data_IF_374658764756
#
_entry.id   IF_374658764756
#
_cell.length_a   1.000
_cell.length_b   1.000
_cell.length_c   1.000
_cell.angle_alpha   90.00
_cell.angle_beta   90.00
_cell.angle_gamma   90.00
#
_symmetry.space_group_name_H-M   'P 1'
#
loop_
_entity.id
_entity.type
_entity.pdbx_description
1 polymer ?
#
# COMPACT_ATOMS: atom_id res chain seq x y z
N UNK A 1 -7.89 -52.82 48.20
CA UNK A 1 -8.83 -51.85 47.73
C UNK A 1 -9.83 -52.64 46.81
N UNK A 2 -11.09 -51.53 48.19
CA UNK A 2 -12.43 -52.54 47.23
C UNK A 2 -13.08 -51.89 46.75
N UNK A 3 -14.04 -52.91 45.77
CA UNK A 3 -14.54 -52.33 44.68
C UNK A 3 -15.49 -51.15 44.56
N UNK A 4 -15.98 -50.71 45.98
CA UNK A 4 -16.67 -49.21 46.50
C UNK A 4 -15.69 -48.08 46.63
N UNK A 5 -14.44 -48.68 47.01
CA UNK A 5 -13.06 -46.78 47.14
C UNK A 5 -12.22 -46.98 45.66
N UNK A 6 -12.20 -47.64 44.78
CA UNK A 6 -12.47 -47.39 43.29
C UNK A 6 -13.18 -46.89 42.99
N UNK A 7 -14.78 -46.94 43.53
CA UNK A 7 -16.08 -46.13 42.91
C UNK A 7 -15.79 -44.93 42.94
N UNK A 8 -15.39 -44.97 44.30
CA UNK A 8 -15.69 -43.17 45.00
C UNK A 8 -14.21 -42.15 44.70
N UNK A 9 -13.31 -43.02 43.91
CA UNK A 9 -12.31 -41.71 43.48
C UNK A 9 -12.74 -41.53 41.80
N UNK A 10 -13.06 -42.51 41.02
CA UNK A 10 -13.60 -42.64 39.84
C UNK A 10 -14.45 -41.68 39.56
N UNK A 11 -15.73 -41.50 40.13
CA UNK A 11 -16.74 -40.58 40.10
C UNK A 11 -16.12 -39.52 39.80
N UNK A 12 -15.84 -38.65 41.04
CA UNK A 12 -15.35 -37.25 41.05
C UNK A 12 -14.11 -37.06 39.64
N UNK A 13 -13.25 -38.10 39.64
CA UNK A 13 -12.11 -37.65 38.65
C UNK A 13 -12.79 -37.59 37.06
N UNK A 14 -14.41 -38.86 36.64
CA UNK A 14 -15.09 -38.42 35.49
C UNK A 14 -15.59 -37.17 35.34
N UNK A 15 -16.19 -36.64 36.44
CA UNK A 15 -16.90 -35.31 36.45
C UNK A 15 -16.18 -34.38 36.69
N UNK A 16 -14.83 -34.03 37.19
CA UNK A 16 -13.72 -32.92 36.83
C UNK A 16 -13.50 -33.24 35.28
N UNK A 17 -13.00 -34.38 34.97
CA UNK A 17 -12.97 -34.09 33.17
C UNK A 17 -14.41 -33.89 32.90
N UNK A 18 -15.64 -34.41 32.98
CA UNK A 18 -16.06 -33.57 32.18
C UNK A 18 -16.73 -31.91 32.38
N UNK A 19 -16.07 -31.40 33.63
CA UNK A 19 -16.11 -29.98 33.55
C UNK A 19 -14.93 -29.76 32.80
N UNK A 20 -13.45 -29.97 32.78
CA UNK A 20 -12.74 -29.21 32.24
C UNK A 20 -13.22 -29.48 30.66
N UNK A 21 -13.23 -30.89 30.12
CA UNK A 21 -13.50 -30.56 28.81
C UNK A 21 -14.87 -29.79 28.44
N UNK A 22 -15.66 -29.78 29.08
CA UNK A 22 -16.47 -28.11 28.61
C UNK A 22 -16.63 -27.18 28.82
N UNK A 23 -15.77 -27.04 30.44
CA UNK A 23 -14.93 -25.55 29.82
C UNK A 23 -14.19 -25.64 29.02
N UNK A 24 -13.17 -26.37 28.54
CA UNK A 24 -11.82 -25.82 27.28
C UNK A 24 -12.91 -26.05 25.93
N UNK A 25 -14.13 -26.65 25.78
CA UNK A 25 -15.09 -26.36 24.45
C UNK A 25 -16.04 -25.02 24.12
N UNK A 26 -16.21 -24.83 25.69
CA UNK A 26 -16.77 -23.25 25.98
C UNK A 26 -16.05 -22.39 25.72
N UNK A 27 -14.74 -22.94 26.46
CA UNK A 27 -13.49 -21.80 26.15
C UNK A 27 -13.52 -20.89 24.61
N UNK A 28 -12.88 -21.98 24.02
CA UNK A 28 -12.67 -22.61 22.86
C UNK A 28 -13.64 -22.03 21.78
N UNK A 29 -15.19 -22.08 22.13
CA UNK A 29 -15.99 -21.54 21.38
C UNK A 29 -16.57 -20.34 21.70
N UNK A 30 -16.26 -19.62 22.90
CA UNK A 30 -16.11 -18.14 23.43
C UNK A 30 -14.89 -17.41 23.02
N UNK A 31 -13.76 -17.82 23.14
CA UNK A 31 -12.36 -17.29 22.27
C UNK A 31 -12.20 -17.41 21.24
N UNK A 32 -13.18 -17.77 20.28
CA UNK A 32 -13.05 -16.85 18.54
C UNK A 32 -13.29 -15.56 19.27
N UNK A 33 -12.42 -14.87 18.88
CA UNK A 33 -12.54 -13.17 18.69
C UNK A 33 -14.35 -13.07 18.88
N UNK A 34 -14.79 -12.12 19.61
CA UNK A 34 -16.20 -11.71 19.13
C UNK A 34 -16.48 -10.78 18.23
N UNK A 35 -17.03 -11.69 17.64
CA UNK A 35 -17.49 -10.57 16.05
C UNK A 35 -18.59 -9.45 16.41
N UNK A 36 -17.51 -8.33 17.33
CA UNK A 36 -18.30 -7.45 18.01
C UNK A 36 -18.60 -6.13 17.43
N UNK A 37 -18.65 -6.28 16.14
CA UNK A 37 -18.47 -5.08 14.89
C UNK A 37 -18.97 -5.21 13.79
N UNK A 38 -19.85 -6.66 13.46
CA UNK A 38 -20.24 -6.98 12.18
C UNK A 38 -19.55 -6.30 10.85
N UNK A 39 -18.40 -6.57 11.41
CA UNK A 39 -17.02 -6.42 10.64
C UNK A 39 -16.03 -7.16 9.92
N UNK A 40 -16.43 -7.74 8.41
CA UNK A 40 -15.49 -9.04 7.88
C UNK A 40 -14.02 -8.15 7.36
N UNK A 41 -12.84 -8.73 8.54
CA UNK A 41 -11.43 -8.14 8.11
C UNK A 41 -10.97 -9.38 7.53
N UNK A 42 -10.01 -8.73 6.32
CA UNK A 42 -9.80 -9.59 5.26
C UNK A 42 -8.12 -9.10 5.25
N UNK A 43 -7.28 -10.15 6.02
CA UNK A 43 -5.70 -9.27 6.18
C UNK A 43 -5.02 -10.06 5.14
N UNK A 44 -4.46 -9.32 4.23
CA UNK A 44 -3.42 -9.61 2.97
C UNK A 44 -1.75 -9.56 3.11
N UNK A 45 -1.31 -10.60 2.98
CA UNK A 45 0.21 -10.48 3.13
C UNK A 45 0.68 -10.32 2.07
N UNK A 46 1.57 -10.13 1.21
CA UNK A 46 2.38 -9.72 0.36
C UNK A 46 3.79 -10.89 0.50
N UNK A 47 4.84 -11.46 -0.39
CA UNK A 47 5.57 -12.09 -0.35
C UNK A 47 6.23 -10.99 0.13
N UNK A 48 7.75 -11.44 0.49
CA UNK A 48 8.78 -10.20 1.21
C UNK A 48 9.26 -9.57 -0.43
N UNK A 49 9.31 -9.08 -0.75
CA UNK A 49 10.01 -8.49 -1.79
C UNK A 49 11.47 -8.00 -1.64
N UNK A 50 12.56 -8.62 -2.38
CA UNK A 50 13.64 -8.12 -2.43
C UNK A 50 14.23 -6.41 -2.55
N UNK A 51 12.81 -5.77 -2.95
CA UNK A 51 13.09 -4.68 -3.32
C UNK A 51 11.81 -3.55 -2.52
N UNK A 52 12.24 -2.43 -2.46
CA UNK A 52 10.80 -1.59 -1.78
C UNK A 52 9.42 -1.81 -2.44
N UNK A 53 8.52 -1.86 -1.93
CA UNK A 53 6.82 -1.81 -2.66
C UNK A 53 6.06 -0.98 -2.19
N UNK A 54 5.15 -0.01 -2.60
CA UNK A 54 4.12 0.75 -2.36
C UNK A 54 2.99 -0.10 -2.68
N UNK A 55 1.83 -0.25 -1.76
CA UNK A 55 0.88 -0.35 -1.96
C UNK A 55 -0.19 1.07 -1.37
N UNK A 56 -0.51 1.45 -2.85
CA UNK A 56 -1.41 2.73 -2.74
C UNK A 56 -3.03 2.32 -2.92
N UNK A 57 -3.19 0.79 -2.55
CA UNK A 57 -4.25 0.56 -2.73
C UNK A 57 -5.25 0.54 -1.24
N UNK A 58 -6.37 1.91 -1.60
CA UNK A 58 -6.98 2.19 -0.53
C UNK A 58 -8.45 1.14 -1.04
N UNK A 59 -8.84 0.15 -2.25
CA UNK A 59 -9.55 -0.42 -1.94
C UNK A 59 -9.36 -2.04 -2.50
N UNK A 60 -10.13 -2.74 -2.19
CA UNK A 60 -10.12 -4.07 -2.56
C UNK A 60 -11.08 -5.04 -2.99
N UNK A 61 -11.49 -5.82 -3.89
CA UNK A 61 -12.58 -6.29 -4.29
C UNK A 61 -12.56 -7.87 -3.86
N UNK A 62 -13.62 -7.37 -3.02
CA UNK A 62 -14.32 -8.36 -2.35
C UNK A 62 -15.61 -8.68 -2.58
N UNK A 63 -16.04 -10.51 -2.68
CA UNK A 63 -17.36 -10.49 -3.10
C UNK A 63 -18.08 -11.59 -2.44
N UNK A 64 -19.23 -12.46 -1.98
CA UNK A 64 -19.63 -13.45 -2.05
C UNK A 64 -19.59 -14.86 -2.87
N UNK A 65 -19.25 -14.28 -4.05
CA UNK A 65 -20.00 -14.89 -5.31
C UNK A 65 -18.35 -14.78 -6.58
N UNK A 66 -18.01 -15.75 -7.16
CA UNK A 66 -16.67 -15.71 -7.80
C UNK A 66 -16.84 -15.27 -9.08
N UNK A 67 -18.28 -14.37 -9.12
CA UNK A 67 -18.49 -13.63 -10.35
C UNK A 67 -18.22 -12.12 -10.09
N UNK A 68 -18.58 -11.80 -8.81
CA UNK A 68 -18.02 -10.47 -8.14
C UNK A 68 -19.41 -9.69 -8.32
N UNK A 69 -20.72 -10.58 -8.43
CA UNK A 69 -21.72 -10.37 -8.79
C UNK A 69 -22.85 -9.52 -7.47
N UNK A 70 -22.03 -9.78 -6.28
CA UNK A 70 -22.42 -9.52 -4.90
C UNK A 70 -21.21 -8.94 -4.25
N UNK A 71 -20.92 -7.42 -4.96
CA UNK A 71 -19.37 -6.97 -3.96
C UNK A 71 -20.26 -6.71 -2.51
N UNK A 72 -19.33 -6.68 -1.95
CA UNK A 72 -19.02 -6.77 -0.29
C UNK A 72 -18.42 -5.17 -0.42
N UNK A 73 -19.04 -4.44 0.48
CA UNK A 73 -18.49 -2.51 0.33
C UNK A 73 -17.61 -2.57 1.86
N UNK A 74 -16.37 -2.73 1.09
CA UNK A 74 -15.18 -1.54 2.20
C UNK A 74 -15.73 -0.82 2.71
N UNK A 75 -15.53 -0.52 3.95
CA UNK A 75 -15.46 0.61 5.04
C UNK A 75 -14.49 1.21 5.26
N UNK A 76 -13.28 0.35 5.51
CA UNK A 76 -11.59 1.12 5.57
C UNK A 76 -10.58 0.12 5.32
N UNK A 77 -9.51 0.48 4.97
CA UNK A 77 -8.04 -0.17 4.60
C UNK A 77 -7.09 0.53 5.63
N UNK A 78 -6.32 -0.70 6.38
CA UNK A 78 -5.13 -0.37 6.97
C UNK A 78 -3.75 -1.07 6.88
N UNK A 79 -2.64 -0.38 6.66
CA UNK A 79 -1.33 -0.95 6.85
C UNK A 79 -0.76 -0.08 7.89
N UNK A 80 0.51 -0.44 8.14
CA UNK A 80 1.15 -0.39 9.73
C UNK A 80 2.61 0.41 8.90
N UNK A 81 2.76 0.14 7.32
CA UNK A 81 3.37 0.72 6.91
C UNK A 81 5.17 -0.13 6.85
N UNK A 82 5.19 -0.85 8.39
CA UNK A 82 6.48 -1.55 7.89
C UNK A 82 6.34 -2.87 7.74
N UNK A 83 4.97 -3.60 7.91
CA UNK A 83 4.80 -4.65 7.41
C UNK A 83 4.34 -4.75 5.87
N UNK A 84 4.65 -6.12 5.33
CA UNK A 84 3.93 -6.46 4.09
C UNK A 84 2.34 -7.05 4.06
N UNK A 85 2.20 -6.48 5.16
CA UNK A 85 0.29 -6.42 5.60
C UNK A 85 -0.62 -5.53 5.38
N UNK A 86 -1.62 -5.87 5.10
CA UNK A 86 -3.07 -5.16 4.62
C UNK A 86 -4.01 -5.68 5.48
N UNK A 87 -4.95 -4.84 6.06
CA UNK A 87 -6.60 -5.30 6.66
C UNK A 87 -7.24 -4.34 5.64
N UNK A 88 -7.95 -5.13 5.42
CA UNK A 88 -9.43 -4.24 4.60
C UNK A 88 -10.54 -4.68 5.11
N UNK A 89 -11.36 -4.02 5.93
CA UNK A 89 -12.82 -4.24 6.39
C UNK A 89 -14.15 -4.01 5.75
N UNK A 90 -14.72 -4.70 5.48
CA UNK A 90 -15.75 -4.81 4.65
C UNK A 90 -17.59 -5.10 5.59
N UNK A 91 -18.03 -4.23 5.02
CA UNK A 91 -19.52 -4.87 5.64
C UNK A 91 -19.74 -5.73 5.14
N UNK A 92 -21.00 -6.60 6.24
CA UNK A 92 -21.68 -7.52 5.69
C UNK A 92 -23.24 -7.70 6.29
N UNK A 93 -24.16 -8.22 6.16
CA UNK A 93 -25.47 -8.40 6.63
C UNK A 93 -25.87 -9.57 6.43
N UNK A 94 -25.30 -10.85 6.43
CA UNK A 94 -25.14 -12.32 6.74
C UNK A 94 -23.90 -12.60 6.26
N UNK A 95 -23.37 -13.38 7.52
CA UNK A 95 -21.80 -13.56 7.61
C UNK A 95 -22.00 -14.98 6.02
N UNK A 96 -21.08 -15.06 5.22
CA UNK A 96 -21.20 -15.62 4.38
C UNK A 96 -19.85 -16.74 4.70
N UNK A 97 -20.25 -18.30 3.93
CA UNK A 97 -19.30 -19.20 4.08
C UNK A 97 -17.96 -19.08 3.76
N UNK A 98 -17.80 -18.02 2.82
CA UNK A 98 -17.27 -17.97 1.82
C UNK A 98 -16.99 -16.60 0.97
N UNK A 99 -16.37 -16.15 1.13
CA UNK A 99 -15.93 -15.06 -0.10
C UNK A 99 -14.84 -14.78 -0.74
N UNK A 100 -14.64 -14.00 -1.83
CA UNK A 100 -13.62 -14.21 -3.18
C UNK A 100 -13.29 -12.83 -3.44
N UNK A 101 -11.96 -12.93 -3.48
CA UNK A 101 -10.88 -11.24 -3.47
C UNK A 101 -10.21 -11.45 -5.02
N UNK A 102 -10.00 -10.47 -5.25
CA UNK A 102 -8.76 -9.91 -6.51
C UNK A 102 -7.43 -9.66 -5.64
N UNK A 103 -6.64 -10.08 -5.91
CA UNK A 103 -5.31 -9.16 -5.41
C UNK A 103 -5.28 -7.74 -6.16
N UNK A 104 -5.18 -7.01 -5.30
CA UNK A 104 -4.81 -5.51 -5.62
C UNK A 104 -3.72 -5.52 -5.93
N UNK A 105 -3.55 -4.32 -7.44
CA UNK A 105 -2.26 -4.37 -7.89
C UNK A 105 -1.17 -3.85 -6.53
N UNK A 106 -0.17 -3.44 -7.04
CA UNK A 106 1.16 -3.32 -6.16
C UNK A 106 2.48 -2.59 -7.16
N UNK A 107 2.49 -1.36 -6.57
CA UNK A 107 4.28 -0.98 -7.19
C UNK A 107 5.18 -2.13 -6.58
N UNK A 108 6.14 -2.37 -7.49
CA UNK A 108 7.47 -2.70 -7.07
C UNK A 108 8.89 -2.14 -7.67
N UNK A 109 9.95 -1.84 -6.75
CA UNK A 109 10.41 -0.75 -6.88
C UNK A 109 11.31 -1.95 -7.82
N UNK A 110 11.66 -1.21 -9.23
CA UNK A 110 12.81 -1.37 -10.16
C UNK A 110 14.10 -0.58 -10.61
N UNK A 111 14.92 -0.45 -10.25
CA UNK A 111 16.44 -0.03 -10.39
C UNK A 111 16.31 0.19 -11.83
N UNK A 112 15.72 1.88 -11.96
CA UNK A 112 16.25 2.12 -13.38
C UNK A 112 17.38 2.59 -13.84
N UNK A 113 18.48 2.35 -13.36
CA UNK A 113 20.03 2.93 -13.65
C UNK A 113 20.53 3.18 -15.13
N UNK A 114 19.72 2.57 -16.47
CA UNK A 114 19.71 2.86 -17.63
C UNK A 114 18.53 3.70 -18.03
N UNK A 115 17.96 4.34 -17.64
CA UNK A 115 16.38 4.97 -18.19
C UNK A 115 15.97 5.93 -17.37
N UNK A 116 16.97 6.61 -16.66
CA UNK A 116 16.97 8.19 -16.21
C UNK A 116 16.45 9.40 -17.10
N UNK A 117 15.62 9.77 -16.70
CA UNK A 117 15.16 11.26 -17.14
C UNK A 117 15.26 11.84 -16.80
N UNK A 118 16.08 13.02 -17.88
CA UNK A 118 16.83 14.60 -17.26
C UNK A 118 15.61 15.58 -17.87
N UNK A 119 14.82 16.28 -17.14
CA UNK A 119 13.89 16.82 -17.54
C UNK A 119 14.40 18.72 -17.28
N UNK A 120 14.27 19.43 -18.34
CA UNK A 120 14.16 20.79 -17.70
C UNK A 120 13.31 21.11 -16.80
N UNK A 121 13.49 21.85 -15.47
CA UNK A 121 13.19 22.17 -14.84
C UNK A 121 11.81 23.57 -14.70
N UNK A 122 11.02 23.30 -15.42
CA UNK A 122 9.63 24.11 -16.05
C UNK A 122 8.62 23.66 -16.48
N UNK A 123 7.84 24.41 -16.17
CA UNK A 123 6.29 23.97 -16.79
C UNK A 123 5.98 24.13 -18.07
N UNK A 124 5.29 22.56 -18.13
CA UNK A 124 4.99 21.76 -19.59
C UNK A 124 6.45 20.92 -20.43
N UNK A 125 7.28 21.32 -19.32
CA UNK A 125 8.52 20.02 -19.77
C UNK A 125 8.29 18.38 -19.54
N UNK A 126 8.19 17.87 -20.41
CA UNK A 126 8.40 16.35 -20.40
C UNK A 126 9.42 15.72 -20.16
N UNK A 127 8.97 14.44 -19.00
CA UNK A 127 10.35 13.70 -19.04
C UNK A 127 9.62 12.20 -19.88
N UNK A 128 10.91 11.68 -20.11
CA UNK A 128 10.47 10.72 -20.87
C UNK A 128 11.38 8.91 -19.99
N UNK A 129 10.55 7.89 -20.23
CA UNK A 129 11.24 6.71 -19.42
C UNK A 129 10.67 5.76 -20.84
N UNK A 130 12.16 4.96 -21.03
CA UNK A 130 12.42 4.32 -22.38
C UNK A 130 11.29 4.92 -24.06
N UNK A 131 12.12 5.71 -24.05
CA UNK A 131 11.48 6.79 -25.28
C UNK A 131 10.53 7.10 -24.76
N UNK A 132 9.46 7.07 -24.00
CA UNK A 132 8.26 7.30 -23.73
C UNK A 132 7.79 8.62 -23.14
N UNK A 133 6.94 9.57 -23.43
CA UNK A 133 6.63 10.37 -22.58
C UNK A 133 6.01 9.67 -21.58
N UNK A 134 6.57 10.27 -20.68
CA UNK A 134 5.93 9.69 -19.04
C UNK A 134 5.42 10.75 -18.15
N UNK A 135 5.88 11.50 -17.68
CA UNK A 135 4.74 12.81 -17.09
C UNK A 135 5.08 14.30 -17.30
N UNK A 136 4.58 15.23 -17.21
CA UNK A 136 4.67 16.47 -17.22
C UNK A 136 4.71 17.17 -16.20
N UNK A 137 5.77 18.40 -16.44
CA UNK A 137 6.10 19.30 -15.33
C UNK A 137 4.77 20.41 -15.11
N UNK A 138 3.98 20.27 -14.04
CA UNK A 138 2.60 21.43 -13.79
C UNK A 138 2.95 22.42 -13.36
N UNK A 139 3.98 22.42 -12.23
CA UNK A 139 3.92 23.74 -11.63
C UNK A 139 5.53 23.38 -11.24
N UNK A 140 6.19 24.88 -11.28
CA UNK A 140 7.62 24.79 -10.02
C UNK A 140 7.37 26.37 -9.51
N UNK A 141 7.39 26.03 -8.54
CA UNK A 141 7.40 27.39 -7.46
C UNK A 141 8.81 27.26 -6.68
N UNK A 142 9.39 28.62 -5.87
CA UNK A 142 10.24 28.63 -5.19
C UNK A 142 9.62 29.89 -4.04
N UNK A 143 10.14 28.88 -2.95
CA UNK A 143 9.36 29.89 -1.33
C UNK A 143 10.78 30.07 -0.98
N UNK A 144 10.98 31.50 -0.76
CA UNK A 144 12.15 31.82 0.01
C UNK A 144 11.60 31.86 1.82
N UNK A 145 12.61 31.13 2.72
CA UNK A 145 12.36 30.80 3.71
C UNK A 145 13.19 32.15 4.50
N UNK A 146 14.56 32.16 3.91
CA UNK A 146 15.22 33.24 4.36
C UNK A 146 16.30 33.48 3.83
N UNK A 147 17.18 34.15 4.20
CA UNK A 147 18.04 34.88 3.14
C UNK A 147 19.41 33.22 2.73
N UNK A 148 19.36 33.06 1.53
CA UNK A 148 20.17 31.93 1.12
C UNK A 148 19.81 30.70 0.98
N UNK A 149 18.21 30.77 1.63
CA UNK A 149 17.54 29.43 1.81
C UNK A 149 16.09 29.60 1.06
N UNK A 150 16.10 28.80 0.23
CA UNK A 150 14.70 28.21 -0.56
C UNK A 150 14.55 27.15 -0.55
N UNK A 151 12.77 27.05 -0.57
CA UNK A 151 12.41 25.74 -1.12
C UNK A 151 11.86 25.87 -2.71
N UNK A 152 12.03 24.66 -2.94
CA UNK A 152 11.69 24.16 -4.60
C UNK A 152 11.06 23.09 -4.50
N UNK A 153 8.97 23.57 -4.81
CA UNK A 153 8.47 22.83 -4.91
C UNK A 153 8.07 22.58 -6.71
N UNK A 154 8.16 21.00 -6.75
CA UNK A 154 7.56 21.05 -8.60
C UNK A 154 7.19 19.89 -7.88
N UNK A 155 5.90 20.19 -8.99
CA UNK A 155 4.14 19.23 -9.01
C UNK A 155 4.64 18.79 -10.43
N UNK A 156 3.78 17.26 -10.47
CA UNK A 156 3.78 16.67 -11.85
C UNK A 156 2.64 16.36 -12.18
N UNK A 157 2.40 15.66 -13.62
CA UNK A 157 1.19 15.03 -13.83
C UNK A 157 1.76 13.84 -14.59
N UNK A 158 0.73 12.75 -14.82
CA UNK A 158 1.59 11.29 -14.79
C UNK A 158 1.10 11.41 -16.32
N UNK A 159 1.63 10.54 -17.30
CA UNK A 159 0.67 9.90 -18.63
C UNK A 159 0.93 8.62 -18.33
N UNK A 160 1.70 8.05 -17.69
CA UNK A 160 1.50 6.67 -17.58
C UNK A 160 1.92 6.03 -15.60
N UNK A 161 1.06 4.77 -15.28
CA UNK A 161 1.09 4.67 -14.47
C UNK A 161 2.19 3.73 -13.77
N UNK A 162 3.33 4.60 -13.54
CA UNK A 162 4.38 4.41 -13.22
C UNK A 162 5.09 5.34 -12.25
N UNK A 163 5.18 5.16 -11.02
CA UNK A 163 5.78 6.51 -9.81
C UNK A 163 7.53 6.54 -9.94
N UNK A 164 7.87 7.97 -10.26
CA UNK A 164 8.71 8.29 -9.61
C UNK A 164 9.84 7.76 -8.45
N UNK A 165 10.96 7.09 -8.51
CA UNK A 165 11.15 7.10 -7.12
C UNK A 165 12.26 8.16 -6.63
N UNK A 166 12.66 8.63 -5.62
CA UNK A 166 13.65 10.08 -5.03
C UNK A 166 14.07 10.35 -6.68
N UNK A 167 13.55 11.64 -6.50
CA UNK A 167 14.05 12.59 -7.27
C UNK A 167 15.17 13.61 -7.15
N UNK A 168 16.36 14.28 -7.69
CA UNK A 168 17.38 14.98 -7.73
C UNK A 168 16.72 16.45 -8.47
N UNK A 169 17.16 17.25 -7.84
CA UNK A 169 17.09 18.56 -8.69
C UNK A 169 18.62 18.89 -9.14
N UNK A 170 18.95 19.43 -10.42
CA UNK A 170 20.51 19.51 -10.27
C UNK A 170 20.46 21.15 -11.03
N UNK A 171 21.23 21.81 -10.09
CA UNK A 171 21.55 23.59 -10.23
C UNK A 171 23.04 23.71 -10.72
N UNK A 172 23.29 23.94 -11.66
CA UNK A 172 24.56 23.49 -12.06
C UNK A 172 25.62 22.45 -11.94
N UNK A 173 26.48 22.72 -10.76
CA UNK A 173 27.20 21.89 -9.94
C UNK A 173 26.66 21.23 -8.94
N UNK A 174 25.41 22.03 -8.93
CA UNK A 174 25.00 21.49 -7.26
C UNK A 174 23.74 20.23 -7.69
N UNK A 175 23.72 19.00 -6.72
CA UNK A 175 22.89 18.23 -6.79
C UNK A 175 21.98 18.26 -5.36
N UNK A 176 20.42 18.53 -5.55
CA UNK A 176 19.88 18.41 -4.10
C UNK A 176 19.08 17.33 -4.52
N UNK A 177 18.99 16.39 -3.18
CA UNK A 177 18.18 15.37 -3.26
C UNK A 177 16.80 15.42 -2.88
N UNK A 178 15.41 14.85 -2.83
CA UNK A 178 14.00 15.06 -2.42
C UNK A 178 14.34 15.19 -1.24
N UNK A 179 13.57 16.15 -0.48
CA UNK A 179 13.23 16.55 1.14
C UNK A 179 11.83 15.30 1.17
N UNK A 180 12.25 14.12 1.13
CA UNK A 180 10.93 13.06 1.60
C UNK A 180 10.14 13.39 2.82
N UNK A 181 10.69 14.36 3.64
CA UNK A 181 9.69 14.96 5.12
C UNK A 181 8.97 15.73 4.45
N UNK A 182 8.69 16.31 3.77
CA UNK A 182 8.68 17.65 3.30
C UNK A 182 6.52 17.35 3.27
N UNK A 183 6.19 18.26 4.33
CA UNK A 183 4.65 18.34 4.19
C UNK A 183 3.64 18.43 3.31
N UNK A 184 3.97 18.80 1.87
CA UNK A 184 3.60 19.15 0.60
C UNK A 184 3.89 17.76 -0.33
N UNK A 185 4.68 17.28 0.29
CA UNK A 185 4.98 15.65 -0.48
C UNK A 185 3.42 14.80 -0.42
N UNK A 186 2.90 14.68 -1.70
CA UNK A 186 1.80 14.53 -1.91
C UNK A 186 1.86 13.45 -3.25
N UNK A 187 1.72 11.54 -3.09
CA UNK A 187 1.81 11.23 -4.34
C UNK A 187 0.08 10.94 -4.30
N UNK A 188 -0.64 11.51 -5.48
CA UNK A 188 -2.01 10.69 -5.73
C UNK A 188 -2.28 9.68 -6.55
N UNK A 189 -3.52 9.50 -6.48
CA UNK A 189 -4.04 8.37 -7.37
C UNK A 189 -4.97 8.06 -7.19
N UNK A 190 -5.59 7.80 -8.73
CA UNK A 190 -7.32 7.87 -8.81
C UNK A 190 -7.50 6.32 -9.97
N UNK A 191 -8.50 5.67 -9.31
CA UNK A 191 -8.65 4.52 -9.49
C UNK A 191 -7.81 3.45 -9.95
N UNK A 192 -7.29 3.55 -8.57
CA UNK A 192 -5.71 2.58 -8.46
C UNK A 192 -4.30 2.73 -9.24
N UNK A 193 -4.76 4.09 -10.20
CA UNK A 193 -3.48 4.42 -11.13
C UNK A 193 -2.69 5.34 -10.39
N UNK A 194 -1.64 5.76 -10.64
CA UNK A 194 -0.95 6.99 -10.20
C UNK A 194 -1.24 8.30 -11.51
N UNK A 195 -1.26 9.31 -10.95
CA UNK A 195 -1.64 10.44 -11.53
C UNK A 195 -0.67 11.86 -11.16
N UNK A 196 -0.67 11.87 -10.24
CA UNK A 196 0.17 12.66 -9.72
C UNK A 196 1.29 12.75 -8.35
N UNK A 197 2.46 14.01 -8.68
CA UNK A 197 3.14 13.68 -7.66
C UNK A 197 3.99 15.24 -7.17
N UNK A 198 3.88 15.45 -5.77
CA UNK A 198 4.57 16.80 -5.75
C UNK A 198 6.02 16.31 -4.93
N UNK A 199 7.25 17.30 -5.17
CA UNK A 199 8.10 16.88 -4.97
C UNK A 199 8.87 18.22 -4.36
N UNK A 200 9.42 17.89 -3.38
CA UNK A 200 10.17 19.43 -2.22
C UNK A 200 11.69 19.16 -2.32
N UNK A 201 12.49 20.51 -2.69
CA UNK A 201 13.83 20.29 -2.61
C UNK A 201 14.28 21.75 -1.93
N UNK A 202 15.47 21.65 -0.82
CA UNK A 202 16.25 22.41 -0.13
C UNK A 202 17.02 23.32 -0.66
N UNK A 203 16.79 24.42 -1.30
CA UNK A 203 18.70 25.07 -1.58
C UNK A 203 18.90 25.77 -0.27
N UNK A 204 20.38 25.66 0.11
CA UNK A 204 20.69 26.46 1.23
C UNK A 204 22.30 26.33 1.08
N UNK A 205 22.73 27.20 -0.30
CA UNK A 205 24.04 27.63 -0.81
C UNK A 205 24.32 29.01 -1.04
N UNK A 206 24.68 29.49 0.03
CA UNK A 206 25.53 31.13 -0.30
C UNK A 206 24.18 32.17 0.67
N UNK A 207 24.50 33.71 0.48
CA UNK A 207 23.67 34.56 0.72
C UNK A 207 23.07 35.06 -0.65
N UNK A 208 21.94 34.16 -1.34
CA UNK A 208 21.60 34.12 -2.73
C UNK A 208 19.83 35.31 -2.00
N UNK A 209 19.45 36.40 -2.51
CA UNK A 209 18.05 36.94 -2.48
C UNK A 209 17.15 36.60 -3.27
N UNK A 210 17.69 35.83 -4.52
CA UNK A 210 16.24 34.92 -5.23
C UNK A 210 17.03 34.22 -6.31
N UNK A 211 16.66 33.09 -6.59
CA UNK A 211 17.24 31.81 -7.28
C UNK A 211 16.59 31.19 -7.94
N UNK A 212 15.73 31.88 -8.84
CA UNK A 212 14.61 31.83 -10.16
C UNK A 212 15.16 31.89 -11.36
N UNK A 213 16.54 32.27 -11.63
CA UNK A 213 17.21 32.38 -12.75
C UNK A 213 17.99 30.59 -12.73
N UNK A 214 18.57 30.51 -11.32
CA UNK A 214 19.19 29.34 -11.33
C UNK A 214 18.47 28.00 -11.16
N UNK A 215 16.58 28.35 -10.68
CA UNK A 215 15.72 26.89 -11.18
C UNK A 215 15.70 26.76 -12.51
N UNK A 216 15.23 28.15 -13.28
CA UNK A 216 14.82 28.00 -14.63
C UNK A 216 16.12 27.22 -15.69
N UNK A 217 17.08 27.29 -14.72
CA UNK A 217 18.53 26.31 -15.94
C UNK A 217 18.64 25.29 -15.15
N UNK A 218 17.85 24.39 -14.15
CA UNK A 218 17.79 23.40 -13.43
C UNK A 218 17.27 22.39 -14.33
N UNK A 219 18.39 21.04 -14.28
CA UNK A 219 17.21 19.88 -14.60
C UNK A 219 16.69 18.84 -13.01
N UNK A 220 15.38 18.69 -13.36
CA UNK A 220 14.76 17.60 -12.97
C UNK A 220 15.11 16.20 -13.24
N UNK A 221 15.84 15.33 -12.29
CA UNK A 221 16.31 14.10 -12.50
C UNK A 221 15.43 13.00 -11.68
N UNK A 222 14.88 12.27 -12.47
CA UNK A 222 14.18 10.77 -11.99
C UNK A 222 15.19 9.69 -12.45
N UNK A 223 15.63 8.82 -11.73
CA UNK A 223 16.49 7.42 -12.27
C UNK A 223 15.69 5.89 -11.67
N UNK A 224 15.27 6.00 -10.58
CA UNK A 224 14.51 4.62 -10.04
C UNK A 224 12.79 4.87 -10.30
N UNK A 225 12.41 3.99 -10.80
CA UNK A 225 10.79 3.79 -10.22
C UNK A 225 10.27 2.42 -9.72
N UNK A 226 8.89 2.62 -9.44
CA UNK A 226 7.89 1.66 -9.28
C UNK A 226 7.15 1.34 -10.13
N UNK A 227 6.95 0.12 -10.51
CA UNK A 227 6.09 -0.09 -11.69
C UNK A 227 5.14 -1.18 -11.05
N UNK A 228 3.75 -1.08 -11.26
CA UNK A 228 2.60 -1.17 -11.04
C UNK A 228 3.06 -2.89 -11.41
N UNK A 229 2.26 -3.99 -10.58
CA UNK A 229 2.28 -5.86 -10.95
C UNK A 229 0.44 -5.58 -10.81
N UNK A 230 0.48 -6.56 -11.71
CA UNK A 230 -1.39 -6.95 -11.44
C UNK A 230 -0.84 -8.39 -11.45
N UNK A 231 -1.81 -8.92 -10.00
CA UNK A 231 -1.89 -10.17 -9.84
C UNK A 231 -0.77 -10.51 -8.97
N UNK A 232 -0.20 -9.89 -7.77
CA UNK A 232 0.64 -10.17 -7.26
C UNK A 232 0.41 -11.39 -6.05
N UNK A 233 0.98 -12.37 -6.39
CA UNK A 233 1.01 -13.65 -5.50
C UNK A 233 0.93 -12.84 -3.88
N UNK A 234 -0.35 -13.59 -3.63
CA UNK A 234 -0.63 -13.02 -1.88
C UNK A 234 -1.31 -14.42 -1.18
N UNK A 235 -1.26 -14.02 0.11
CA UNK A 235 -1.88 -14.72 1.21
C UNK A 235 -2.61 -13.86 2.15
N UNK A 236 -4.08 -14.73 2.10
CA UNK A 236 -5.30 -13.94 2.67
C UNK A 236 -5.93 -14.69 3.69
N UNK A 237 -5.96 -14.18 4.80
CA UNK A 237 -6.87 -14.22 6.07
C UNK A 237 -7.93 -13.29 6.33
N UNK A 238 -9.03 -14.70 7.03
CA UNK A 238 -9.92 -13.35 7.39
C UNK A 238 -10.13 -13.56 9.10
N UNK A 239 -10.22 -12.53 9.74
CA UNK A 239 -10.45 -12.25 11.11
C UNK A 239 -11.74 -13.89 11.59
N UNK A 240 -12.48 -13.95 10.56
CA UNK A 240 -13.76 -14.91 11.20
C UNK A 240 -13.03 -15.93 10.83
N UNK A 241 -12.95 -17.60 11.47
CA UNK A 241 -11.88 -18.87 11.14
C UNK A 241 -13.01 -19.27 10.62
N UNK A 242 -14.25 -19.07 10.28
CA UNK A 242 -15.24 -20.07 9.52
C UNK A 242 -15.14 -19.84 7.84
N UNK A 243 -15.37 -18.12 7.86
CA UNK A 243 -15.06 -17.85 6.45
C UNK A 243 -13.72 -18.31 5.62
N UNK A 244 -14.32 -18.85 4.32
CA UNK A 244 -13.31 -18.92 3.53
C UNK A 244 -12.76 -18.27 2.54
N UNK A 245 -11.86 -18.01 2.78
CA UNK A 245 -11.09 -16.97 1.56
C UNK A 245 -10.82 -17.69 0.40
N UNK A 246 -10.96 -17.03 -0.71
CA UNK A 246 -10.87 -17.13 -2.25
C UNK A 246 -9.97 -16.75 -2.68
N UNK A 247 -8.37 -16.32 -3.26
CA UNK A 247 -8.04 -15.80 -4.09
C UNK A 247 -8.24 -16.04 -5.89
N UNK A 248 -8.91 -15.21 -6.58
CA UNK A 248 -9.37 -15.54 -7.46
C UNK A 248 -7.97 -14.81 -8.60
N UNK A 249 -7.52 -15.78 -9.58
CA UNK A 249 -6.40 -15.11 -10.15
C UNK A 249 -7.55 -14.33 -11.34
N UNK A 250 -6.14 -12.99 -11.15
CA UNK A 250 -6.49 -11.46 -12.13
C UNK A 250 -6.52 -12.07 -13.40
N UNK A 251 -6.01 -12.88 -13.81
CA UNK A 251 -5.35 -13.55 -14.77
C UNK A 251 -6.47 -14.94 -15.70
N UNK A 252 -7.72 -14.15 -16.20
CA UNK A 252 -8.33 -14.97 -17.62
C UNK A 252 -9.70 -14.21 -17.63
N UNK A 253 -9.78 -12.59 -17.65
CA UNK A 253 -10.75 -12.40 -19.16
C UNK A 253 -10.02 -12.83 -19.95
N UNK A 254 -10.42 -13.48 -20.26
CA UNK A 254 -10.38 -14.12 -21.92
C UNK A 254 -11.43 -12.42 -22.83
N UNK A 255 -10.14 -12.15 -23.89
CA UNK A 255 -10.70 -11.25 -25.24
C UNK A 255 -11.08 -12.70 -26.09
N UNK A 256 -12.81 -12.13 -25.76
CA UNK A 256 -13.27 -12.79 -27.37
C UNK A 256 -14.00 -11.38 -27.76
#
# INVERSE_FOLDING_TARGET
>A
MNKAEKSQIIVPVICFVCVFLSAVLIWSYYSKPADEDGTLSVTIKYPEYETAVITPVSTMECAIDNKFLHELQQISESSDGNTNEHIYNYQYDTLPDKIYIKAPDIYVFEQGRSNSSMTPCSVGSVAYYADEPWFSITSVTVDKLYTGVFDITISIESFKDIVPVMATLKIGDIVLNEDGSAPEKEMAFENDNYISETFQFRYNRGALNDISDLVNEAAFCTEDVFRRISGAQITAECNIPSVKVVIEDSGSSSSL
#
